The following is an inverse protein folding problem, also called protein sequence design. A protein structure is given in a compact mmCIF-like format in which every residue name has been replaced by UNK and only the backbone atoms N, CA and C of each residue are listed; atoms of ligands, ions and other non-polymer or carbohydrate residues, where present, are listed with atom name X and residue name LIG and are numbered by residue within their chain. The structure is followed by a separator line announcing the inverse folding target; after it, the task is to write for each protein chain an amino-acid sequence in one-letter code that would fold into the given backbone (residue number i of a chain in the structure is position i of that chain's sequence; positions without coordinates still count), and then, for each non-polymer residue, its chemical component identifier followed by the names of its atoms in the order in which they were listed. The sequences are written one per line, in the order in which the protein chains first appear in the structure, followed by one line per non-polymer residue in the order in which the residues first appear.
data_IF_295738919498
#
_entry.id   IF_295738919498
#
_cell.length_a   1.000
_cell.length_b   1.000
_cell.length_c   1.000
_cell.angle_alpha   90.00
_cell.angle_beta   90.00
_cell.angle_gamma   90.00
#
_symmetry.space_group_name_H-M   'P 1'
#
loop_
_entity.id
_entity.type
_entity.pdbx_description
1 polymer ?
#
# COMPACT_ATOMS: atom_id res chain seq x y z
N UNK A 1 -4.32 0.23 12.93
CA UNK A 1 -4.73 1.05 12.30
C UNK A 1 -4.14 1.92 13.16
N UNK A 2 -5.00 2.37 14.42
CA UNK A 2 -4.56 4.08 15.01
C UNK A 2 -2.96 3.27 16.00
N UNK A 3 -3.05 1.90 16.32
CA UNK A 3 -1.73 2.09 17.20
C UNK A 3 -1.02 1.99 16.29
N UNK A 4 -0.31 1.98 14.86
CA UNK A 4 0.68 2.04 14.07
C UNK A 4 0.93 3.02 13.73
N UNK A 5 0.08 4.06 12.85
CA UNK A 5 -0.36 4.76 12.90
C UNK A 5 1.20 6.28 12.92
N UNK A 6 1.58 5.85 14.30
CA UNK A 6 2.67 6.65 14.47
C UNK A 6 4.17 5.61 14.27
N UNK A 7 4.57 4.74 13.51
CA UNK A 7 5.60 4.31 13.40
C UNK A 7 6.20 4.85 12.89
N UNK A 8 5.70 5.30 11.81
CA UNK A 8 6.22 5.90 9.98
C UNK A 8 6.10 5.24 9.23
N UNK A 9 5.74 3.80 9.40
CA UNK A 9 4.88 2.75 8.16
C UNK A 9 4.39 3.54 7.46
N UNK A 10 4.81 2.99 6.16
CA UNK A 10 3.39 3.17 4.88
C UNK A 10 2.18 2.14 5.24
N UNK A 11 1.20 2.78 5.14
CA UNK A 11 -0.16 1.83 5.31
C UNK A 11 -0.84 1.63 4.20
N UNK A 12 -1.09 0.47 3.39
CA UNK A 12 -2.04 -0.12 2.62
C UNK A 12 -3.00 -1.07 2.97
N UNK A 13 -4.39 -0.02 2.40
CA UNK A 13 -5.19 -1.17 2.84
C UNK A 13 -5.81 -1.85 1.60
N UNK A 14 -6.32 -2.79 2.27
CA UNK A 14 -7.31 -3.51 1.13
C UNK A 14 -8.62 -4.20 1.49
N UNK A 15 -9.34 -4.50 0.39
CA UNK A 15 -10.77 -4.60 0.66
C UNK A 15 -11.46 -5.57 0.40
N UNK A 16 -10.66 -6.27 -0.43
CA UNK A 16 -10.93 -8.16 -1.31
C UNK A 16 -9.98 -8.46 -1.00
N UNK A 17 -10.04 -10.10 -1.06
CA UNK A 17 -9.34 -11.14 -1.43
C UNK A 17 -7.79 -10.55 -2.79
N UNK A 18 -8.41 -10.24 -3.92
CA UNK A 18 -8.29 -9.82 -5.19
C UNK A 18 -7.52 -8.74 -4.66
N UNK A 19 -7.92 -7.83 -4.02
CA UNK A 19 -7.31 -6.75 -3.29
C UNK A 19 -5.76 -6.76 -2.61
N UNK A 20 -5.96 -8.21 -2.21
CA UNK A 20 -5.00 -8.41 -1.12
C UNK A 20 -3.48 -9.08 -2.03
N UNK A 21 -4.00 -9.72 -2.54
CA UNK A 21 -3.32 -10.42 -3.70
C UNK A 21 -2.08 -9.55 -4.39
N UNK A 22 -2.93 -8.54 -5.35
CA UNK A 22 -2.46 -7.69 -6.06
C UNK A 22 -1.41 -6.82 -5.00
N UNK A 23 -1.86 -6.50 -4.29
CA UNK A 23 -1.39 -5.00 -3.54
C UNK A 23 -0.83 -5.43 -2.57
N UNK A 24 -0.52 -6.40 -2.29
CA UNK A 24 0.76 -7.52 -1.71
C UNK A 24 2.35 -6.98 -2.55
N UNK A 25 1.98 -7.09 -3.95
CA UNK A 25 2.93 -7.24 -4.59
C UNK A 25 3.12 -5.60 -4.61
N UNK A 26 2.52 -4.79 -4.90
CA UNK A 26 2.72 -3.42 -4.93
C UNK A 26 3.39 -2.65 -3.32
N UNK A 27 3.17 -3.56 -2.42
CA UNK A 27 3.46 -3.19 -1.53
C UNK A 27 4.67 -3.34 -1.13
N UNK A 28 5.43 -4.92 -1.68
CA UNK A 28 6.89 -5.39 -1.69
C UNK A 28 7.62 -4.33 -2.37
N UNK A 29 7.34 -4.11 -3.83
CA UNK A 29 8.34 -3.52 -4.42
C UNK A 29 8.29 -1.83 -3.89
N UNK A 30 7.44 -1.88 -3.24
CA UNK A 30 7.85 0.01 -3.08
C UNK A 30 8.25 -0.32 -2.16
N UNK A 31 8.21 -1.09 -1.08
CA UNK A 31 9.09 -1.28 0.35
C UNK A 31 10.65 -0.89 0.05
N UNK A 32 10.60 -2.29 -1.13
CA UNK A 32 12.20 -2.50 -1.69
C UNK A 32 12.86 -0.93 -2.81
N UNK A 33 11.89 -0.53 -3.20
CA UNK A 33 12.43 0.60 -4.21
C UNK A 33 12.41 2.25 -3.31
N UNK A 34 11.53 2.16 -2.35
CA UNK A 34 10.92 3.20 -1.72
C UNK A 34 11.71 3.08 -0.32
N UNK A 35 12.34 2.40 0.16
CA UNK A 35 13.30 2.41 1.26
C UNK A 35 12.72 2.86 2.52
N UNK A 36 11.19 2.36 2.79
CA UNK A 36 10.42 2.50 3.74
C UNK A 36 9.23 0.86 4.35
N UNK A 37 9.52 0.76 5.59
CA UNK A 37 8.73 -0.08 5.46
C UNK A 37 7.29 -0.12 5.85
N UNK A 38 6.60 -1.08 5.12
CA UNK A 38 5.25 -1.14 4.77
C UNK A 38 4.32 -1.73 5.29
N UNK A 39 2.99 -0.93 5.92
CA UNK A 39 2.20 -2.36 6.84
C UNK A 39 0.92 -2.66 5.71
N UNK A 40 0.90 -3.80 4.83
CA UNK A 40 -0.55 -3.66 4.27
C UNK A 40 -1.68 -4.63 4.69
N UNK A 41 -2.51 -4.40 4.81
CA UNK A 41 -3.48 -4.89 6.08
C UNK A 41 -4.93 -5.02 5.32
N UNK A 42 -5.28 -5.78 5.78
CA UNK A 42 -6.61 -6.28 5.68
C UNK A 42 -7.70 -6.32 6.72
N UNK A 43 -9.12 -6.37 6.47
CA UNK A 43 -10.18 -7.02 7.77
C UNK A 43 -10.02 -8.13 8.31
N UNK A 44 -9.79 -8.48 9.10
CA UNK A 44 -9.81 -10.10 10.11
C UNK A 44 -11.50 -10.29 9.88
N UNK A 45 -11.29 -11.67 10.29
CA UNK A 45 -12.41 -12.44 9.96
C UNK A 45 -13.67 -12.28 8.53
N UNK A 46 -13.75 -10.65 8.13
CA UNK A 46 -14.37 -10.97 6.69
C UNK A 46 -12.68 -11.19 5.60
N UNK A 47 -12.35 -10.79 5.17
CA UNK A 47 -11.40 -11.01 4.18
C UNK A 47 -10.43 -12.01 4.20
N UNK A 48 -10.06 -12.07 5.66
CA UNK A 48 -9.26 -13.19 5.61
C UNK A 48 -9.73 -14.72 5.82
N UNK A 49 -11.03 -14.73 6.12
CA UNK A 49 -11.79 -15.89 5.97
C UNK A 49 -12.32 -16.03 5.10
N UNK A 50 -12.64 -15.19 4.11
CA UNK A 50 -13.33 -15.20 2.84
C UNK A 50 -12.40 -16.39 1.99
N UNK A 51 -13.31 -17.44 1.45
CA UNK A 51 -12.71 -18.18 0.13
C UNK A 51 -13.36 -17.43 -1.35
N UNK A 52 -12.47 -17.46 -1.82
CA UNK A 52 -12.74 -16.57 -3.32
C UNK A 52 -11.86 -16.66 -4.29
N UNK A 53 -12.28 -17.31 -5.71
CA UNK A 53 -11.10 -17.55 -6.67
C UNK A 53 -10.11 -16.07 -7.14
N UNK A 54 -9.31 -16.27 -6.85
CA UNK A 54 -8.46 -14.76 -7.33
C UNK A 54 -7.73 -15.20 -8.51
N UNK A 55 -7.30 -13.92 -9.49
CA UNK A 55 -6.58 -14.01 -10.52
C UNK A 55 -4.70 -13.60 -10.54
N UNK A 56 -3.84 -14.72 -9.79
CA UNK A 56 -2.38 -14.19 -9.57
C UNK A 56 -1.78 -13.55 -10.76
N UNK A 57 -0.60 -13.22 -10.36
CA UNK A 57 0.38 -12.43 -11.08
C UNK A 57 0.96 -14.16 -11.21
N UNK A 58 1.74 -13.93 -12.71
CA UNK A 58 2.76 -15.22 -12.86
C UNK A 58 4.14 -14.67 -12.02
N UNK A 59 5.44 -15.94 -12.17
CA UNK A 59 6.33 -15.44 -11.57
C UNK A 59 7.23 -14.49 -12.91
N UNK A 60 7.08 -14.43 -13.68
CA UNK A 60 7.39 -13.68 -14.66
C UNK A 60 6.96 -12.35 -14.69
N UNK A 61 5.92 -11.68 -14.60
CA UNK A 61 5.32 -10.83 -14.66
C UNK A 61 5.77 -9.84 -13.10
N UNK A 62 6.19 -11.12 -11.79
CA UNK A 62 6.79 -10.49 -10.75
C UNK A 62 8.82 -9.86 -10.85
N UNK A 63 9.04 -10.73 -11.66
CA UNK A 63 10.71 -10.39 -12.52
C UNK A 63 10.54 -9.53 -12.96
N UNK A 64 9.71 -9.19 -13.78
CA UNK A 64 9.29 -8.02 -15.14
C UNK A 64 9.19 -6.59 -14.39
N UNK A 65 8.16 -6.51 -12.84
CA UNK A 65 7.86 -5.67 -11.98
C UNK A 65 8.99 -5.19 -11.10
N UNK A 66 10.34 -5.90 -10.42
CA UNK A 66 11.34 -6.15 -10.16
C UNK A 66 12.43 -5.06 -10.26
N UNK A 67 12.21 -3.94 -9.56
CA UNK A 67 13.45 -3.18 -9.57
C UNK A 67 14.89 -3.99 -9.07
N UNK A 68 15.55 -4.29 -9.67
CA UNK A 68 16.71 -4.86 -9.72
C UNK A 68 18.15 -4.45 -9.12
N UNK A 69 18.08 -3.08 -9.39
CA UNK A 69 19.14 -2.04 -9.18
C UNK A 69 18.90 -1.94 -7.66
N UNK A 70 17.22 -1.30 -7.15
CA UNK A 70 16.77 -1.03 -5.93
C UNK A 70 17.18 -2.43 -5.03
N UNK A 71 17.16 -4.02 -5.69
CA UNK A 71 17.10 -5.18 -4.87
C UNK A 71 18.59 -5.08 -4.39
N UNK A 72 19.57 -4.65 -5.10
CA UNK A 72 21.05 -4.78 -5.01
C UNK A 72 21.32 -3.77 -4.23
N UNK A 73 20.84 -2.56 -4.18
CA UNK A 73 21.20 -1.47 -3.22
C UNK A 73 20.82 -1.88 -1.85
N UNK A 74 19.53 -2.57 -1.85
CA UNK A 74 18.80 -3.23 -0.26
C UNK A 74 19.57 -4.06 0.23
N UNK A 75 20.45 -5.00 -0.55
CA UNK A 75 21.56 -6.07 -0.29
C UNK A 75 22.72 -5.49 0.28
N UNK A 76 23.24 -4.84 -0.05
CA UNK A 76 24.70 -3.56 0.01
C UNK A 76 24.46 -3.20 1.63
N UNK A 77 23.08 -2.27 1.54
CA UNK A 77 23.01 -1.87 2.90
C UNK A 77 22.71 -2.73 4.14
N UNK A 78 22.46 -4.27 3.62
CA UNK A 78 21.81 -5.23 4.66
C UNK A 78 23.37 -5.48 5.85
N UNK A 79 23.21 -5.54 6.90
CA UNK A 79 24.09 -5.78 8.15
C UNK A 79 24.64 -7.71 7.17
N UNK A 80 25.81 -7.83 7.10
CA UNK A 80 26.42 -8.55 6.99
C UNK A 80 27.88 -8.39 7.57
N UNK A 81 28.35 -9.95 7.63
CA UNK A 81 29.91 -10.44 8.71
C UNK A 81 30.98 -9.77 7.38
N UNK A 82 30.80 -9.58 6.03
CA UNK A 82 31.80 -9.10 5.30
C UNK A 82 31.61 -7.93 5.38
N UNK A 83 30.44 -7.07 5.79
CA UNK A 83 30.04 -5.77 5.52
C UNK A 83 30.11 -5.52 6.64
N UNK A 84 30.64 -5.50 8.07
CA UNK A 84 30.19 -5.07 9.59
C UNK A 84 29.78 -3.19 9.11
N UNK A 85 29.10 -2.95 9.84
CA UNK A 85 28.40 -2.01 10.08
C UNK A 85 27.89 -1.53 11.34
N UNK A 86 28.56 -0.44 12.40
CA UNK A 86 27.45 -0.45 13.43
C UNK A 86 26.78 0.67 13.39
N UNK A 87 25.49 0.15 13.94
CA UNK A 87 24.06 1.12 13.75
C UNK A 87 23.92 1.50 14.77
N UNK A 88 23.84 2.89 15.52
CA UNK A 88 23.46 3.02 16.54
C UNK A 88 21.50 2.98 17.03
N UNK A 89 21.73 2.43 17.92
CA UNK A 89 19.84 1.90 17.81
C UNK A 89 19.12 3.36 18.93
N UNK A 90 19.91 3.82 19.64
CA UNK A 90 19.18 4.78 20.39
C UNK A 90 19.81 6.25 20.17
N UNK A 91 18.68 7.04 19.65
CA UNK A 91 19.30 8.50 19.48
C UNK A 91 18.67 9.22 20.36
N UNK A 92 19.26 10.62 20.65
CA UNK A 92 18.36 11.19 22.00
C UNK A 92 17.93 11.77 21.07
N UNK A 93 16.98 12.87 21.71
CA UNK A 93 16.31 14.26 21.15
C UNK A 93 16.64 14.88 20.23
N UNK A 94 18.29 15.26 20.34
CA UNK A 94 19.14 16.01 19.38
C UNK A 94 19.39 15.40 17.91
N UNK A 95 19.86 14.43 17.87
CA UNK A 95 20.19 13.45 16.93
C UNK A 95 18.86 12.98 16.16
N UNK A 96 17.25 12.72 17.46
CA UNK A 96 16.17 12.16 16.38
C UNK A 96 15.66 12.60 15.46
N UNK A 97 15.35 14.10 15.78
CA UNK A 97 15.06 15.39 15.26
C UNK A 97 15.84 15.23 13.45
N UNK A 98 16.62 15.48 13.81
CA UNK A 98 17.80 15.49 12.08
C UNK A 98 17.50 14.14 11.58
N UNK A 99 17.69 13.16 12.16
CA UNK A 99 17.52 11.86 11.19
C UNK A 99 15.89 11.67 11.00
N UNK A 100 14.66 12.17 11.65
CA UNK A 100 13.36 12.19 11.02
C UNK A 100 12.89 13.00 9.80
N UNK A 101 13.84 14.13 10.19
CA UNK A 101 13.51 14.93 8.92
C UNK A 101 14.71 14.42 7.91
N UNK A 102 15.58 14.06 7.71
CA UNK A 102 16.29 13.41 6.87
C UNK A 102 15.35 12.29 5.79
N UNK A 103 14.56 11.56 7.27
CA UNK A 103 13.59 10.53 6.47
C UNK A 103 12.73 10.94 5.49
N UNK A 104 12.32 12.64 5.24
CA UNK A 104 10.95 12.84 4.52
C UNK A 104 11.61 13.22 3.05
N UNK A 105 12.84 12.77 2.82
CA UNK A 105 13.21 12.64 1.22
C UNK A 105 12.63 11.39 0.48
N UNK A 106 12.60 10.19 1.25
CA UNK A 106 12.10 9.30 1.24
C UNK A 106 10.62 9.05 0.78
N UNK A 107 9.63 9.61 2.14
CA UNK A 107 8.64 9.95 2.18
C UNK A 107 7.43 10.74 0.84
N UNK A 108 8.20 11.46 0.72
CA UNK A 108 7.82 12.48 -0.44
C UNK A 108 7.94 11.59 -1.89
N UNK A 109 8.98 10.80 -1.99
CA UNK A 109 8.84 9.43 -3.16
C UNK A 109 7.57 8.80 -3.22
N UNK A 110 7.19 8.32 -2.00
CA UNK A 110 6.10 6.92 -1.98
C UNK A 110 5.16 6.93 -2.94
N UNK A 111 4.63 8.06 -2.72
CA UNK A 111 2.87 8.25 -3.96
C UNK A 111 2.94 7.82 -5.31
N UNK A 112 4.64 8.50 -5.86
CA UNK A 112 4.81 7.95 -7.03
C UNK A 112 5.14 6.77 -7.59
N UNK A 113 5.95 6.40 -6.00
CA UNK A 113 6.44 5.04 -6.47
C UNK A 113 4.89 4.10 -6.64
N UNK A 114 4.36 4.02 -5.50
CA UNK A 114 3.54 3.24 -5.04
C UNK A 114 2.65 3.08 -6.71
N UNK A 115 2.05 4.29 -6.96
CA UNK A 115 1.47 5.08 -8.30
C UNK A 115 1.73 4.02 -9.70
N UNK A 116 3.13 4.18 -9.70
CA UNK A 116 3.61 3.48 -10.76
C UNK A 116 3.16 1.93 -10.76
N UNK A 117 3.49 1.49 -9.32
CA UNK A 117 3.53 -0.58 -9.52
C UNK A 117 1.79 -0.66 -9.16
N UNK A 118 0.92 0.41 -8.89
CA UNK A 118 -0.59 0.51 -9.37
C UNK A 118 -0.69 0.15 -10.70
N UNK A 119 -0.13 1.07 -11.00
CA UNK A 119 -0.28 1.15 -12.94
C UNK A 119 0.51 0.01 -13.88
N UNK A 120 1.83 -1.00 -12.99
CA UNK A 120 1.96 -2.34 -13.84
C UNK A 120 0.81 -2.88 -13.34
N UNK A 121 0.39 -3.58 -12.71
CA UNK A 121 -0.59 -3.87 -11.90
C UNK A 121 -1.62 -4.03 -13.20
N UNK A 122 -2.14 -2.80 -13.44
CA UNK A 122 -3.23 -2.39 -14.44
C UNK A 122 -2.95 -2.58 -15.45
N UNK A 123 -1.92 -2.60 -16.49
CA UNK A 123 -1.17 -2.86 -17.41
C UNK A 123 -1.25 -4.20 -17.62
N UNK A 124 -0.95 -5.62 -16.87
CA UNK A 124 -0.98 -7.09 -17.15
C UNK A 124 -2.27 -7.21 -16.73
N UNK A 125 -3.45 -6.59 -15.80
CA UNK A 125 -4.25 -7.59 -15.13
C UNK A 125 -5.91 -6.62 -15.65
N UNK A 126 -5.79 -5.33 -15.86
CA UNK A 126 -6.57 -4.32 -16.52
C UNK A 126 -7.37 -3.89 -15.04
N UNK A 127 -6.97 -4.55 -14.15
CA UNK A 127 -7.74 -4.30 -12.48
C UNK A 127 -6.92 -2.70 -12.16
N UNK A 128 -7.19 -1.79 -11.74
CA UNK A 128 -7.30 -0.41 -11.74
C UNK A 128 -7.29 -0.07 -10.03
N UNK A 129 -6.32 0.43 -9.59
CA UNK A 129 -6.49 0.88 -8.24
C UNK A 129 -5.95 2.33 -8.00
N UNK A 130 -6.27 2.54 -6.79
CA UNK A 130 -5.93 4.31 -6.83
C UNK A 130 -6.06 4.12 -5.02
N UNK A 131 -5.05 5.16 -4.68
CA UNK A 131 -5.02 5.75 -3.16
C UNK A 131 -6.71 5.82 -2.46
N UNK A 132 -7.90 6.89 -3.44
CA UNK A 132 -9.18 6.47 -3.40
C UNK A 132 -9.46 6.28 -4.21
N UNK A 133 -10.89 6.09 -4.45
CA UNK A 133 -11.71 5.25 -5.46
C UNK A 133 -12.90 6.67 -4.72
N UNK A 134 -13.55 7.19 -5.67
CA UNK A 134 -14.96 7.76 -5.64
C UNK A 134 -16.41 7.04 -6.57
N UNK A 135 -17.38 7.12 -5.65
CA UNK A 135 -18.35 6.31 -5.99
C UNK A 135 -19.67 7.12 -5.39
N UNK A 136 -20.29 7.49 -6.46
CA UNK A 136 -21.67 8.53 -6.32
C UNK A 136 -22.14 9.50 -7.13
N UNK A 137 -22.72 10.35 -6.16
CA UNK A 137 -23.63 11.37 -7.03
C UNK A 137 -22.22 12.63 -7.70
N UNK A 138 -21.99 13.40 -8.77
CA UNK A 138 -21.49 14.11 -9.75
C UNK A 138 -20.93 15.42 -8.47
N UNK A 139 -21.92 15.73 -7.58
CA UNK A 139 -22.10 16.74 -6.40
C UNK A 139 -23.05 16.29 -5.23
N UNK A 140 -22.32 15.59 -4.78
CA UNK A 140 -22.71 15.10 -3.61
C UNK A 140 -22.85 15.91 -2.63
N UNK A 141 -24.12 15.85 -1.79
CA UNK A 141 -24.55 16.98 -0.65
C UNK A 141 -23.45 16.66 1.11
N UNK A 142 -23.27 15.10 1.16
CA UNK A 142 -22.48 14.29 1.95
C UNK A 142 -21.57 13.10 1.43
N UNK A 143 -20.36 13.46 1.63
CA UNK A 143 -19.63 12.48 1.70
C UNK A 143 -19.03 11.33 2.36
N UNK A 144 -18.88 10.13 2.38
CA UNK A 144 -19.26 9.14 3.27
C UNK A 144 -17.11 8.95 2.55
N UNK A 145 -16.57 8.58 3.66
CA UNK A 145 -14.83 7.92 3.85
C UNK A 145 -15.16 6.58 4.17
N UNK A 146 -15.13 5.68 3.83
CA UNK A 146 -14.53 4.29 4.37
C UNK A 146 -13.23 3.24 3.72
N UNK A 147 -13.27 2.62 4.20
CA UNK A 147 -11.75 1.52 4.38
C UNK A 147 -11.78 0.19 4.97
N UNK A 148 -11.19 -0.68 3.81
CA UNK A 148 -11.42 -1.92 4.40
C UNK A 148 -12.80 -2.85 3.24
N UNK A 149 -13.07 -4.23 3.69
CA UNK A 149 -14.20 -4.86 3.27
C UNK A 149 -15.78 -4.08 3.57
N UNK A 150 -16.48 -2.73 4.06
CA UNK A 150 -17.01 -2.18 4.19
C UNK A 150 -17.18 -1.22 2.59
N UNK A 151 -16.00 -1.45 2.03
CA UNK A 151 -16.31 -0.47 0.62
C UNK A 151 -16.79 -1.57 -0.73
N UNK A 152 -16.70 -3.05 -0.33
CA UNK A 152 -17.28 -3.81 -1.35
C UNK A 152 -19.07 -3.44 -1.09
N UNK A 153 -19.29 -3.56 0.39
CA UNK A 153 -20.67 -3.73 0.78
C UNK A 153 -21.47 -2.10 0.33
N UNK A 154 -20.79 -1.04 0.41
CA UNK A 154 -21.48 0.23 0.10
C UNK A 154 -21.18 0.16 -1.59
N UNK A 155 -20.22 -0.58 -2.50
CA UNK A 155 -20.28 -0.93 -3.72
C UNK A 155 -21.43 -1.16 -4.14
N UNK A 156 -22.09 -2.56 -3.60
CA UNK A 156 -23.41 -3.68 -3.91
C UNK A 156 -24.61 -2.61 -3.60
N UNK A 157 -24.36 -1.98 -2.18
CA UNK A 157 -25.75 -1.31 -2.17
C UNK A 157 -25.95 0.13 -2.72
N UNK A 158 -24.70 1.12 -3.25
CA UNK A 158 -25.46 2.18 -3.72
C UNK A 158 -26.17 2.17 -5.32
N UNK A 159 -25.94 0.87 -5.69
CA UNK A 159 -27.02 1.24 -6.91
C UNK A 159 -27.96 0.72 -6.82
N UNK A 160 -28.38 0.29 -5.66
CA UNK A 160 -29.64 0.17 -4.93
C UNK A 160 -30.49 0.45 -4.52
N UNK A 161 -29.69 1.74 -3.91
CA UNK A 161 -30.23 3.40 -3.17
C UNK A 161 -30.63 4.03 -4.30
N UNK A 162 -31.88 3.92 -4.74
CA UNK A 162 -32.43 4.91 -5.67
C UNK A 162 -31.66 6.47 -4.94
N UNK A 163 -30.46 6.92 -5.37
CA UNK A 163 -29.57 7.91 -5.05
C UNK A 163 -30.71 9.33 -5.32
N UNK A 164 -31.84 9.16 -6.40
CA UNK A 164 -32.61 10.42 -6.52
C UNK A 164 -33.51 10.64 -5.14
N UNK A 165 -33.58 10.29 -4.03
CA UNK A 165 -34.20 10.37 -3.26
C UNK A 165 -33.37 11.14 -1.88
N UNK A 166 -31.99 11.43 -2.00
CA UNK A 166 -31.06 11.91 -1.20
C UNK A 166 -30.37 13.21 -1.71
N UNK A 167 -31.48 14.26 -2.09
CA UNK A 167 -31.34 15.89 -2.54
C UNK A 167 -32.06 16.40 -1.35
#
# INVERSE_FOLDING_TARGET
VCAVRQTGCVMLASSSVQEVCDLAAVAHLSAVKGRLPFIHFFDGFRTSHEIQRIEALSYEDYEEMLDKEAVQAFRERALSPNHPVMRGTAQNPDIYFQTREAANLFYEKIPGIIKEYMAQIEKRTGRTYRFFQYYGAKNPKYVVIAMGSVCETIREILPRMNCADMD
#
